data_IF_118956503452
#
_entry.id   IF_118956503452
#
_cell.length_a   1.000
_cell.length_b   1.000
_cell.length_c   1.000
_cell.angle_alpha   90.00
_cell.angle_beta   90.00
_cell.angle_gamma   90.00
#
_symmetry.space_group_name_H-M   'P 1'
#
loop_
_entity.id
_entity.type
_entity.pdbx_description
1 polymer ?
#
# COMPACT_ATOMS: atom_id res chain seq x y z
N UNK A 1 8.23 44.57 19.30
CA UNK A 1 8.94 45.83 19.66
C UNK A 1 9.71 46.55 17.86
N UNK A 2 9.28 47.76 17.58
CA UNK A 2 10.66 48.22 16.75
C UNK A 2 9.66 49.33 16.40
N UNK A 3 10.47 50.34 17.73
CA UNK A 3 11.50 51.71 17.24
C UNK A 3 10.91 52.89 16.15
N UNK A 4 10.42 54.22 16.45
CA UNK A 4 10.69 55.28 15.82
C UNK A 4 11.61 55.45 15.26
N UNK A 5 11.40 56.11 14.08
CA UNK A 5 12.70 57.30 13.57
C UNK A 5 11.40 58.49 13.07
N UNK A 6 11.99 59.79 13.42
CA UNK A 6 11.47 60.77 13.04
C UNK A 6 12.14 61.54 12.04
N UNK A 7 11.92 62.35 11.11
CA UNK A 7 12.31 63.70 10.31
C UNK A 7 13.17 63.59 9.65
N UNK A 8 13.13 64.37 8.67
CA UNK A 8 13.68 65.42 7.83
C UNK A 8 12.51 65.93 6.83
N UNK A 9 12.31 67.44 7.14
CA UNK A 9 11.66 67.98 6.21
C UNK A 9 12.46 69.07 5.45
N UNK A 10 12.81 69.37 3.90
CA UNK A 10 13.25 70.43 3.66
C UNK A 10 12.38 71.66 3.07
N UNK A 11 12.47 72.81 3.18
CA UNK A 11 11.20 73.94 2.20
C UNK A 11 12.55 73.93 1.80
N UNK A 12 11.47 73.96 0.35
CA UNK A 12 12.05 75.35 -0.81
C UNK A 12 11.47 75.69 -1.03
N UNK A 13 11.22 77.36 -1.01
CA UNK A 13 10.23 78.29 -1.42
C UNK A 13 11.12 78.99 -2.22
N UNK A 14 10.52 79.04 -3.96
CA UNK A 14 11.07 79.95 -4.40
C UNK A 14 10.08 80.78 -5.10
N UNK A 15 10.24 81.89 -4.42
CA UNK A 15 9.52 83.22 -5.46
C UNK A 15 10.56 84.39 -6.35
N UNK A 16 10.36 84.65 -7.42
CA UNK A 16 10.68 85.41 -8.05
C UNK A 16 9.80 85.83 -9.31
N UNK A 17 9.11 87.55 -8.93
CA UNK A 17 8.49 88.28 -9.54
C UNK A 17 9.52 88.82 -10.04
N UNK A 18 9.41 88.84 -11.44
CA UNK A 18 10.22 89.53 -12.62
C UNK A 18 10.06 90.99 -12.31
N UNK A 19 11.42 91.62 -11.90
CA UNK A 19 11.80 93.14 -12.04
C UNK A 19 12.16 93.12 -13.35
N UNK A 20 11.26 94.12 -13.76
CA UNK A 20 11.87 94.77 -15.52
C UNK A 20 13.33 95.71 -14.86
N UNK A 21 14.46 95.69 -15.70
CA UNK A 21 15.38 96.42 -16.08
C UNK A 21 15.49 97.34 -16.63
N UNK A 22 14.93 98.62 -17.02
CA UNK A 22 14.65 99.83 -17.55
C UNK A 22 16.39 100.40 -17.22
N UNK A 23 17.65 100.59 -17.99
CA UNK A 23 18.21 101.39 -18.03
C UNK A 23 18.71 101.85 -19.56
N UNK A 24 18.48 103.01 -19.76
CA UNK A 24 19.56 104.14 -20.34
C UNK A 24 19.69 103.71 -21.74
N UNK A 25 19.45 104.56 -22.88
CA UNK A 25 19.78 104.60 -24.22
C UNK A 25 21.80 105.24 -24.38
N UNK A 26 21.94 104.86 -25.27
CA UNK A 26 23.21 105.75 -25.86
C UNK A 26 24.35 105.41 -25.54
N UNK A 27 24.66 104.12 -26.36
CA UNK A 27 26.24 103.04 -26.92
C UNK A 27 25.85 102.04 -27.50
N UNK A 28 25.86 102.07 -28.55
CA UNK A 28 25.90 101.42 -29.85
C UNK A 28 24.52 99.91 -29.91
N UNK A 29 24.27 100.12 -31.28
CA UNK A 29 22.93 99.01 -31.49
C UNK A 29 23.49 97.65 -31.78
N UNK A 30 25.21 97.37 -32.21
CA UNK A 30 25.22 95.79 -31.81
C UNK A 30 25.24 95.17 -30.44
N UNK A 31 25.30 95.91 -29.41
CA UNK A 31 24.92 95.52 -28.23
C UNK A 31 23.94 94.89 -27.93
N UNK A 32 23.02 96.03 -28.21
CA UNK A 32 21.64 95.30 -28.09
C UNK A 32 20.97 93.62 -29.04
N UNK A 33 21.57 94.01 -30.45
CA UNK A 33 21.14 92.91 -31.15
C UNK A 33 22.05 91.73 -30.16
N UNK A 34 23.15 91.48 -29.80
CA UNK A 34 24.16 90.44 -29.15
C UNK A 34 23.27 89.98 -28.03
N UNK A 35 22.37 91.22 -27.36
CA UNK A 35 21.73 90.87 -26.01
C UNK A 35 20.68 90.23 -26.30
N UNK A 36 19.96 90.50 -27.49
CA UNK A 36 18.94 89.55 -27.83
C UNK A 36 19.00 87.75 -28.54
N UNK A 37 20.50 88.24 -29.13
CA UNK A 37 21.20 86.72 -29.51
C UNK A 37 21.36 85.60 -28.06
N UNK A 38 22.02 86.04 -27.37
CA UNK A 38 22.11 85.70 -26.17
C UNK A 38 20.76 84.85 -25.52
N UNK A 39 19.75 86.11 -25.23
CA UNK A 39 18.35 85.35 -25.10
C UNK A 39 17.75 84.62 -25.70
N UNK A 40 17.83 84.32 -26.83
CA UNK A 40 17.44 83.34 -28.12
C UNK A 40 18.14 82.16 -27.80
N UNK A 41 19.58 82.08 -27.50
CA UNK A 41 20.64 80.89 -27.24
C UNK A 41 20.19 80.28 -25.92
N UNK A 42 19.42 81.07 -24.90
CA UNK A 42 19.43 80.68 -23.63
C UNK A 42 18.02 80.07 -23.21
N UNK A 43 16.95 80.51 -24.73
CA UNK A 43 15.59 80.15 -24.28
C UNK A 43 15.08 78.89 -25.62
N UNK A 44 16.18 78.20 -25.97
CA UNK A 44 16.54 77.51 -26.78
C UNK A 44 16.78 76.02 -26.44
N UNK A 45 18.29 76.68 -25.20
CA UNK A 45 18.60 75.54 -24.19
C UNK A 45 17.34 74.91 -23.59
N UNK A 46 16.72 75.74 -23.28
CA UNK A 46 15.44 75.83 -21.64
C UNK A 46 14.28 74.61 -22.22
N UNK A 47 14.15 75.24 -23.86
CA UNK A 47 13.12 74.19 -24.62
C UNK A 47 14.00 72.68 -24.62
N UNK A 48 14.85 72.91 -25.18
CA UNK A 48 15.91 71.63 -25.74
C UNK A 48 16.02 70.99 -24.25
N UNK A 49 16.55 71.42 -23.20
CA UNK A 49 16.66 70.77 -21.58
C UNK A 49 15.12 70.76 -21.25
N UNK A 50 13.94 71.18 -21.38
CA UNK A 50 12.77 70.63 -21.06
C UNK A 50 11.72 69.63 -21.35
N UNK A 51 12.59 69.66 -22.46
CA UNK A 51 11.87 68.50 -23.92
C UNK A 51 12.84 66.82 -23.46
N UNK A 52 14.33 67.32 -23.07
CA UNK A 52 14.75 66.07 -22.50
C UNK A 52 14.28 65.33 -21.47
N UNK A 53 13.88 66.15 -20.12
CA UNK A 53 13.22 66.13 -18.96
C UNK A 53 12.46 65.33 -19.04
N UNK A 54 11.18 65.95 -20.14
CA UNK A 54 9.69 64.99 -20.47
C UNK A 54 10.00 64.02 -20.82
N UNK A 55 11.30 63.75 -22.06
CA UNK A 55 11.41 62.11 -22.47
C UNK A 55 12.05 61.41 -21.55
N UNK A 56 12.64 61.82 -20.07
CA UNK A 56 13.30 61.16 -19.37
C UNK A 56 12.20 60.65 -18.09
N UNK A 57 11.09 61.62 -18.21
CA UNK A 57 10.07 61.16 -17.20
C UNK A 57 9.20 59.99 -17.87
N UNK A 58 8.69 60.34 -19.05
CA UNK A 58 7.85 59.21 -19.82
C UNK A 58 8.35 58.07 -19.88
N UNK A 59 9.73 58.13 -20.16
CA UNK A 59 10.50 56.91 -20.30
C UNK A 59 10.45 56.40 -18.65
N UNK A 60 10.69 56.72 -17.56
CA UNK A 60 10.96 56.24 -16.24
C UNK A 60 9.56 55.60 -15.83
N UNK A 61 8.45 56.45 -16.25
CA UNK A 61 7.09 56.17 -16.18
C UNK A 61 6.23 54.99 -16.53
N UNK A 62 7.09 54.74 -17.78
CA UNK A 62 6.93 53.45 -18.63
C UNK A 62 7.37 52.49 -17.79
N UNK A 63 8.75 52.36 -17.33
CA UNK A 63 9.64 51.51 -16.39
C UNK A 63 8.67 51.17 -15.51
N UNK A 64 8.17 52.38 -14.50
CA UNK A 64 7.57 51.97 -13.31
C UNK A 64 6.34 51.23 -13.23
N UNK A 65 5.88 51.39 -14.19
CA UNK A 65 4.34 50.32 -14.74
C UNK A 65 4.80 49.05 -15.06
N UNK A 66 5.92 49.07 -16.23
CA UNK A 66 6.28 47.77 -16.10
C UNK A 66 6.63 46.44 -14.70
N UNK A 67 7.47 47.82 -13.91
CA UNK A 67 8.13 46.80 -12.42
C UNK A 67 6.94 46.60 -11.58
N UNK A 68 5.89 47.30 -11.98
CA UNK A 68 4.50 46.92 -11.04
C UNK A 68 3.76 45.85 -11.32
N UNK A 69 3.75 45.69 -12.74
CA UNK A 69 2.82 44.51 -13.28
C UNK A 69 3.59 43.49 -12.99
N UNK A 70 4.91 43.51 -13.42
CA UNK A 70 5.57 42.40 -12.94
C UNK A 70 5.51 41.90 -11.44
N UNK A 71 5.73 42.88 -10.79
CA UNK A 71 4.92 42.86 -8.93
C UNK A 71 4.03 42.04 -8.86
N UNK A 72 3.09 42.20 -9.50
CA UNK A 72 1.95 41.54 -9.32
C UNK A 72 2.13 40.02 -9.63
N UNK A 73 2.31 39.92 -10.96
CA UNK A 73 2.81 38.71 -11.22
C UNK A 73 3.32 37.57 -10.60
N UNK A 74 4.42 37.98 -10.11
CA UNK A 74 5.30 37.76 -9.05
C UNK A 74 4.46 37.13 -7.58
N UNK A 75 3.91 37.79 -7.00
CA UNK A 75 3.34 37.91 -6.02
C UNK A 75 1.85 36.80 -6.02
N UNK A 76 0.90 36.64 -7.34
CA UNK A 76 0.34 35.79 -8.27
C UNK A 76 1.13 34.18 -8.02
N UNK A 77 1.97 34.29 -8.81
CA UNK A 77 3.25 33.15 -8.14
C UNK A 77 3.19 32.40 -7.19
N UNK A 78 4.15 33.25 -6.29
CA UNK A 78 3.80 33.01 -4.79
C UNK A 78 2.71 32.18 -4.05
N UNK A 79 1.93 33.24 -4.51
CA UNK A 79 0.25 32.88 -3.69
C UNK A 79 0.20 31.15 -4.11
N UNK A 80 -0.27 30.99 -5.86
CA UNK A 80 -0.29 29.73 -6.07
C UNK A 80 0.81 28.60 -5.51
N UNK A 81 1.93 28.95 -5.63
CA UNK A 81 3.68 28.36 -5.06
C UNK A 81 3.30 27.95 -3.53
N UNK A 82 2.31 28.70 -2.59
CA UNK A 82 1.96 28.47 -1.04
C UNK A 82 0.57 27.38 -1.03
N UNK A 83 -0.36 27.65 -2.09
CA UNK A 83 -1.69 26.83 -2.04
C UNK A 83 -1.50 25.55 -2.14
N UNK A 84 -0.61 25.27 -2.96
CA UNK A 84 -0.49 24.07 -4.07
C UNK A 84 0.19 23.21 -3.19
N UNK A 85 0.94 22.86 -2.10
CA UNK A 85 1.39 22.30 -0.76
C UNK A 85 0.51 21.84 -0.19
N UNK A 86 0.06 23.08 0.18
CA UNK A 86 -1.25 22.70 1.36
C UNK A 86 -2.37 21.45 0.97
N UNK A 87 -2.57 21.82 -0.43
CA UNK A 87 -3.72 20.57 -0.75
C UNK A 87 -2.71 19.57 -1.13
N UNK A 88 -1.96 19.25 -1.55
CA UNK A 88 -0.97 18.10 -1.49
C UNK A 88 -1.08 17.59 -0.15
N UNK A 89 -0.80 18.31 0.87
CA UNK A 89 -0.35 17.67 2.31
C UNK A 89 -1.20 17.00 3.01
N UNK A 90 -2.77 18.01 2.66
CA UNK A 90 -3.81 17.01 3.02
C UNK A 90 -4.02 15.97 2.04
N UNK A 91 -3.93 15.79 1.06
CA UNK A 91 -4.32 14.85 0.21
C UNK A 91 -3.23 13.41 0.43
N UNK A 92 -1.90 13.79 1.29
CA UNK A 92 -1.24 12.87 1.63
C UNK A 92 -1.81 12.31 2.88
N UNK A 93 -2.09 13.13 3.83
CA UNK A 93 -2.72 12.98 5.23
C UNK A 93 -3.43 11.79 4.88
N UNK A 94 -4.83 12.17 4.39
CA UNK A 94 -6.03 11.48 3.92
C UNK A 94 -5.69 10.07 3.36
N UNK A 95 -4.89 9.83 2.72
CA UNK A 95 -4.36 8.87 1.94
C UNK A 95 -3.40 7.86 2.75
N UNK A 96 -2.90 8.13 3.98
CA UNK A 96 -2.38 7.58 5.02
C UNK A 96 -3.17 7.35 6.28
N UNK A 97 -4.11 8.12 6.06
CA UNK A 97 -5.12 7.45 7.03
C UNK A 97 -5.97 6.11 6.79
N UNK A 98 -5.98 6.61 5.08
CA UNK A 98 -6.80 5.02 4.58
C UNK A 98 -6.03 3.99 4.33
N UNK A 99 -5.08 3.97 4.11
CA UNK A 99 -4.01 3.25 4.46
C UNK A 99 -3.45 2.10 5.40
N UNK A 100 -3.99 2.82 6.88
CA UNK A 100 -3.78 2.56 8.26
C UNK A 100 -4.78 1.07 8.36
N UNK A 101 -5.74 1.51 8.02
CA UNK A 101 -7.45 0.74 7.97
C UNK A 101 -7.01 -0.80 7.70
N UNK A 102 -7.02 -1.08 6.20
CA UNK A 102 -6.37 -2.28 5.45
C UNK A 102 -5.30 -3.02 6.07
N UNK A 103 -4.73 -2.20 6.51
CA UNK A 103 -3.09 -2.92 7.07
C UNK A 103 -3.12 -3.50 8.74
N UNK A 104 -4.22 -2.82 9.56
CA UNK A 104 -4.35 -3.64 10.84
C UNK A 104 -4.94 -4.58 10.38
N UNK A 105 -6.37 -4.68 9.30
CA UNK A 105 -7.15 -5.70 9.01
C UNK A 105 -6.53 -6.82 8.70
N UNK A 106 -5.46 -6.72 7.92
CA UNK A 106 -4.92 -7.57 7.09
C UNK A 106 -3.81 -8.58 8.14
N UNK A 107 -3.21 -7.70 9.31
CA UNK A 107 -2.67 -8.14 10.01
C UNK A 107 -3.86 -9.41 11.34
N UNK A 108 -4.98 -8.64 11.49
CA UNK A 108 -6.18 -9.93 12.22
C UNK A 108 -6.26 -10.63 10.94
N UNK A 109 -6.72 -10.67 10.14
CA UNK A 109 -6.87 -11.59 9.21
C UNK A 109 -5.52 -13.24 8.99
N UNK A 110 -4.59 -12.34 8.60
CA UNK A 110 -3.73 -13.72 9.20
C UNK A 110 -3.70 -14.10 10.48
N UNK A 111 -4.07 -13.60 11.62
CA UNK A 111 -4.02 -14.19 12.53
C UNK A 111 -4.98 -15.44 13.03
N UNK A 112 -6.38 -14.82 12.06
CA UNK A 112 -7.51 -15.45 12.10
C UNK A 112 -7.01 -16.99 11.61
N UNK A 113 -6.51 -16.79 10.16
CA UNK A 113 -6.04 -17.53 9.21
C UNK A 113 -5.05 -18.63 9.83
N UNK A 114 -4.14 -18.62 10.68
CA UNK A 114 -3.09 -19.03 11.26
C UNK A 114 -3.71 -20.01 12.20
N UNK A 115 -5.16 -19.60 12.92
CA UNK A 115 -5.65 -19.80 13.87
C UNK A 115 -6.47 -21.05 13.40
N UNK A 116 -7.30 -20.96 12.12
CA UNK A 116 -7.81 -21.86 11.86
C UNK A 116 -7.56 -23.22 11.05
N UNK A 117 -5.85 -22.95 10.42
CA UNK A 117 -5.53 -23.92 10.20
C UNK A 117 -4.54 -24.81 11.36
N UNK A 118 -4.78 -24.32 12.57
CA UNK A 118 -4.23 -24.93 13.49
C UNK A 118 -5.24 -26.25 13.82
N UNK A 119 -6.68 -24.92 14.08
CA UNK A 119 -7.77 -26.27 14.21
C UNK A 119 -7.84 -27.69 13.54
N UNK A 120 -8.04 -27.38 12.21
CA UNK A 120 -8.19 -27.93 11.09
C UNK A 120 -7.30 -29.09 11.19
N UNK A 121 -5.81 -28.52 11.58
CA UNK A 121 -4.70 -29.46 11.67
C UNK A 121 -4.98 -30.46 12.98
N UNK A 122 -5.40 -29.94 14.10
CA UNK A 122 -5.99 -30.99 15.73
C UNK A 122 -6.98 -32.11 15.27
N UNK A 123 -7.83 -31.46 14.02
CA UNK A 123 -9.05 -32.32 14.02
C UNK A 123 -8.48 -33.38 12.76
N UNK A 124 -7.83 -33.25 11.96
CA UNK A 124 -7.09 -33.87 10.63
C UNK A 124 -6.40 -35.18 11.92
N UNK A 125 -5.43 -34.61 12.62
CA UNK A 125 -4.68 -35.50 13.92
C UNK A 125 -5.73 -36.67 14.66
N UNK A 126 -6.93 -35.46 15.41
CA UNK A 126 -8.01 -36.07 15.71
C UNK A 126 -8.86 -37.45 15.11
N UNK A 127 -8.99 -37.57 13.68
CA UNK A 127 -9.79 -38.14 13.11
C UNK A 127 -8.52 -39.15 12.62
N UNK A 128 -7.29 -38.96 12.23
CA UNK A 128 -6.36 -40.28 12.35
C UNK A 128 -6.62 -40.98 13.65
N UNK A 129 -6.76 -40.60 14.83
CA UNK A 129 -6.48 -41.53 16.02
C UNK A 129 -7.43 -42.27 15.69
N UNK A 130 -9.00 -41.57 15.53
CA UNK A 130 -10.02 -42.19 15.68
C UNK A 130 -9.94 -43.53 14.51
N UNK A 131 -9.56 -43.55 13.57
CA UNK A 131 -9.73 -44.23 12.15
C UNK A 131 -8.66 -45.34 12.76
N UNK A 132 -7.45 -44.71 13.41
CA UNK A 132 -6.54 -45.91 13.85
C UNK A 132 -6.98 -46.88 14.91
N UNK A 133 -7.74 -46.01 15.82
CA UNK A 133 -8.41 -46.69 16.77
C UNK A 133 -9.49 -47.72 16.30
N UNK A 134 -10.62 -47.68 15.77
CA UNK A 134 -11.33 -48.41 14.64
C UNK A 134 -10.81 -49.61 14.30
N UNK A 135 -9.76 -48.66 13.34
CA UNK A 135 -9.03 -50.27 12.54
C UNK A 135 -8.39 -51.22 13.68
N UNK A 136 -8.03 -51.19 15.02
CA UNK A 136 -6.94 -51.50 15.94
C UNK A 136 -7.13 -52.42 15.94
N UNK A 137 -8.35 -53.23 15.99
CA UNK A 137 -8.85 -55.00 15.90
C UNK A 137 -8.91 -55.42 14.46
N UNK A 138 -8.90 -54.73 13.43
CA UNK A 138 -8.92 -55.51 12.48
C UNK A 138 -7.79 -55.79 11.88
N UNK A 139 -8.19 -57.26 11.36
CA UNK A 139 -6.78 -58.22 10.21
C UNK A 139 -7.23 -57.93 8.68
N UNK A 140 -6.18 -58.07 8.00
CA UNK A 140 -6.74 -57.75 6.70
C UNK A 140 -5.78 -59.85 6.57
N UNK A 141 -6.74 -60.36 5.66
CA UNK A 141 -6.09 -61.73 4.85
C UNK A 141 -6.19 -61.59 3.99
N UNK A 142 -4.46 -61.47 3.14
CA UNK A 142 -4.31 -61.64 1.75
C UNK A 142 -4.49 -62.92 0.75
N UNK A 143 -4.52 -62.94 -0.62
CA UNK A 143 -4.32 -64.42 -1.34
C UNK A 143 -5.92 -65.52 -0.78
N UNK A 144 -6.27 -64.97 -0.46
CA UNK A 144 -7.92 -65.71 -0.87
C UNK A 144 -8.26 -65.94 -1.86
N UNK A 145 -8.85 -67.13 -2.56
CA UNK A 145 -9.16 -67.02 -3.83
C UNK A 145 -10.43 -66.72 -3.96
N UNK A 146 -10.64 -65.82 -5.14
CA UNK A 146 -12.02 -65.13 -5.44
C UNK A 146 -13.09 -66.26 -5.72
N UNK A 147 -14.04 -66.48 -5.00
CA UNK A 147 -15.36 -66.94 -4.85
C UNK A 147 -15.53 -67.97 -3.43
N UNK A 148 -14.31 -67.83 -3.06
CA UNK A 148 -14.62 -69.20 -1.28
C UNK A 148 -15.01 -68.50 -0.49
N UNK A 149 -14.51 -66.64 -0.89
CA UNK A 149 -15.04 -65.47 0.42
C UNK A 149 -16.72 -65.64 0.24
N UNK A 150 -17.49 -66.02 -1.16
CA UNK A 150 -19.19 -66.09 -1.36
C UNK A 150 -19.53 -67.29 -1.00
N UNK A 151 -18.79 -68.41 -0.99
CA UNK A 151 -19.37 -69.77 -0.41
C UNK A 151 -19.50 -69.88 0.89
N UNK A 152 -18.15 -69.58 1.55
CA UNK A 152 -17.80 -70.22 2.87
C UNK A 152 -18.28 -69.03 3.96
N UNK A 153 -18.14 -68.38 3.19
CA UNK A 153 -17.97 -66.70 4.23
C UNK A 153 -16.85 -66.22 5.28
N UNK A 154 -16.37 -65.00 5.13
CA UNK A 154 -15.35 -64.53 5.28
C UNK A 154 -14.55 -65.01 7.15
N UNK A 155 -15.92 -65.26 8.02
CA UNK A 155 -15.43 -65.82 9.18
C UNK A 155 -14.91 -66.82 9.22
N UNK A 156 -15.87 -68.48 8.38
CA UNK A 156 -15.16 -69.86 8.46
C UNK A 156 -14.05 -70.02 7.32
N UNK A 157 -13.15 -68.99 6.77
CA UNK A 157 -11.94 -68.47 6.12
C UNK A 157 -10.88 -68.54 7.14
N UNK A 158 -11.81 -67.31 8.07
CA UNK A 158 -10.96 -66.95 9.19
C UNK A 158 -10.38 -68.62 10.35
N UNK A 159 -11.28 -69.04 10.25
CA UNK A 159 -11.68 -70.05 11.79
C UNK A 159 -10.36 -71.48 10.69
N UNK A 160 -11.14 -71.55 9.41
CA UNK A 160 -9.82 -72.71 9.13
C UNK A 160 -8.61 -72.23 8.96
N UNK A 161 -8.37 -71.18 8.51
CA UNK A 161 -6.49 -70.67 8.40
C UNK A 161 -6.24 -70.43 9.80
N UNK A 162 -7.04 -70.03 10.47
CA UNK A 162 -6.42 -70.32 12.18
C UNK A 162 -6.37 -71.36 13.06
N UNK A 163 -7.24 -72.74 12.47
CA UNK A 163 -6.94 -73.96 12.94
C UNK A 163 -5.50 -74.61 12.14
N UNK A 164 -5.39 -74.26 11.34
CA UNK A 164 -4.23 -74.68 10.08
C UNK A 164 -3.36 -74.00 10.33
N UNK A 165 -3.03 -72.95 11.29
CA UNK A 165 -1.63 -72.27 11.34
C UNK A 165 -1.06 -71.98 12.78
N UNK A 166 -2.56 -71.79 13.42
CA UNK A 166 -2.39 -71.62 15.01
C UNK A 166 -2.86 -72.46 15.95
N UNK A 167 -2.64 -74.05 15.85
CA UNK A 167 -3.79 -74.70 16.36
C UNK A 167 -4.39 -74.74 17.84
N UNK A 168 -2.73 -73.87 18.54
CA UNK A 168 -2.71 -73.81 20.18
C UNK A 168 -3.70 -72.68 20.59
N UNK A 169 -4.43 -71.97 19.43
CA UNK A 169 -5.09 -70.64 19.54
C UNK A 169 -6.54 -70.48 18.82
N UNK A 170 -6.47 -71.39 17.79
CA UNK A 170 -7.08 -71.52 17.23
C UNK A 170 -8.62 -71.24 17.78
N UNK A 171 -9.63 -72.51 19.28
CA UNK A 171 -10.54 -72.46 19.72
C UNK A 171 -11.32 -70.79 20.54
N UNK A 172 -10.02 -70.27 20.96
CA UNK A 172 -10.32 -69.24 21.34
C UNK A 172 -10.77 -67.92 21.05
N UNK A 173 -9.77 -67.78 19.29
CA UNK A 173 -9.86 -66.62 18.88
C UNK A 173 -10.93 -66.65 17.67
N UNK A 174 -11.38 -68.05 16.87
CA UNK A 174 -12.01 -68.18 15.84
C UNK A 174 -13.91 -67.58 16.76
N UNK A 175 -14.28 -67.71 17.23
CA UNK A 175 -15.57 -67.26 18.47
C UNK A 175 -15.59 -65.88 18.45
N UNK A 176 -14.65 -65.45 18.29
CA UNK A 176 -14.96 -64.00 18.42
C UNK A 176 -14.89 -62.53 17.73
N UNK A 177 -15.14 -63.51 16.59
CA UNK A 177 -14.66 -62.54 15.04
C UNK A 177 -16.09 -61.36 14.71
N UNK A 178 -15.73 -60.50 14.02
CA UNK A 178 -17.10 -59.81 13.08
C UNK A 178 -16.72 -59.34 12.26
N UNK A 179 -17.40 -59.81 11.06
CA UNK A 179 -17.26 -59.16 9.66
C UNK A 179 -17.52 -57.70 9.21
N UNK A 180 -16.36 -57.05 8.75
CA UNK A 180 -16.61 -55.64 8.24
C UNK A 180 -17.62 -55.63 6.94
N UNK A 181 -19.05 -54.73 6.83
CA UNK A 181 -19.28 -55.49 5.57
C UNK A 181 -18.46 -53.94 4.64
N UNK A 182 -17.77 -54.99 3.45
CA UNK A 182 -17.33 -54.50 2.43
C UNK A 182 -18.31 -54.20 1.59
N UNK A 183 -18.05 -53.54 0.32
CA UNK A 183 -19.30 -52.73 -0.86
C UNK A 183 -18.15 -54.07 -2.64
N UNK A 184 -19.19 -55.23 -2.74
CA UNK A 184 -18.57 -56.02 -3.60
C UNK A 184 -18.49 -55.40 -4.47
N UNK A 185 -17.31 -55.06 -5.82
CA UNK A 185 -17.29 -54.38 -7.03
C UNK A 185 -16.55 -55.88 -7.98
N UNK A 186 -17.75 -55.66 -8.66
CA UNK A 186 -17.77 -57.36 -9.74
C UNK A 186 -16.83 -56.78 -10.52
N UNK A 187 -16.12 -55.59 -10.60
CA UNK A 187 -15.21 -55.40 -11.97
C UNK A 187 -13.97 -55.66 -11.42
N UNK A 188 -13.28 -56.36 -10.20
CA UNK A 188 -12.17 -56.19 -9.95
C UNK A 188 -11.39 -57.81 -10.55
N UNK A 189 -10.21 -57.66 -11.12
CA UNK A 189 -9.90 -59.22 -11.57
C UNK A 189 -8.63 -60.07 -10.42
N UNK A 190 -8.84 -59.15 -9.16
CA UNK A 190 -7.35 -59.38 -8.26
C UNK A 190 -8.10 -60.18 -7.24
N UNK A 191 -7.45 -60.75 -6.34
CA UNK A 191 -8.14 -61.59 -5.22
C UNK A 191 -7.95 -60.32 -4.07
N UNK A 192 -9.54 -60.43 -3.30
CA UNK A 192 -9.47 -59.38 -2.19
C UNK A 192 -9.16 -59.56 -0.80
N UNK A 193 -8.90 -58.77 -0.45
CA UNK A 193 -8.39 -58.67 1.20
C UNK A 193 -9.70 -58.83 1.92
N UNK A 194 -9.79 -59.85 2.77
CA UNK A 194 -10.79 -59.97 3.88
C UNK A 194 -10.30 -58.97 5.12
N UNK A 195 -11.37 -58.24 5.32
CA UNK A 195 -10.84 -57.86 6.73
C UNK A 195 -11.86 -58.24 7.75
N UNK A 196 -11.53 -58.63 8.75
CA UNK A 196 -12.12 -59.18 9.77
C UNK A 196 -11.78 -58.25 11.26
N UNK A 197 -12.73 -58.25 12.02
CA UNK A 197 -12.70 -57.32 12.86
C UNK A 197 -12.62 -58.21 14.71
N UNK A 198 -11.83 -58.42 15.21
CA UNK A 198 -11.22 -59.04 16.19
C UNK A 198 -11.93 -58.35 17.52
N UNK A 199 -12.73 -59.31 18.36
CA UNK A 199 -13.53 -58.53 19.47
C UNK A 199 -12.61 -57.86 20.77
N UNK A 200 -11.21 -58.64 20.70
CA UNK A 200 -9.95 -57.76 21.67
C UNK A 200 -8.83 -57.65 20.68
N UNK A 201 -7.85 -56.68 21.22
CA UNK A 201 -6.77 -55.87 20.83
C UNK A 201 -5.76 -56.94 20.59
N UNK A 202 -6.33 -57.35 22.08
CA UNK A 202 -4.63 -58.49 22.59
C UNK A 202 -4.63 -59.91 21.39
N UNK A 203 -5.56 -60.19 20.72
CA UNK A 203 -6.13 -61.72 19.78
C UNK A 203 -5.16 -60.90 18.73
N UNK A 204 -5.59 -59.84 17.99
CA UNK A 204 -5.02 -59.03 17.19
C UNK A 204 -3.48 -59.40 16.98
N UNK A 205 -2.53 -58.85 18.32
CA UNK A 205 -1.54 -58.64 18.87
C UNK A 205 -0.86 -60.20 18.63
N UNK A 206 -1.68 -60.85 19.05
CA UNK A 206 -0.95 -62.32 19.50
C UNK A 206 -1.02 -63.12 18.33
N UNK A 207 -1.77 -62.96 16.84
CA UNK A 207 -2.28 -63.76 16.38
C UNK A 207 -0.69 -63.21 15.15
N UNK A 208 -0.77 -61.47 14.91
CA UNK A 208 0.42 -61.15 14.29
C UNK A 208 1.81 -61.54 14.82
N UNK A 209 1.90 -61.85 16.12
CA UNK A 209 3.14 -61.95 16.51
C UNK A 209 3.50 -63.68 16.15
N UNK A 210 2.84 -64.72 16.16
CA UNK A 210 2.91 -65.85 15.83
C UNK A 210 3.08 -65.63 14.40
N UNK A 211 2.11 -65.23 13.30
CA UNK A 211 2.18 -64.99 12.25
C UNK A 211 3.76 -64.37 11.66
N UNK A 212 4.56 -63.92 12.74
CA UNK A 212 6.02 -63.29 12.47
C UNK A 212 6.63 -64.27 12.67
N UNK A 213 6.52 -65.22 13.57
CA UNK A 213 7.78 -66.45 13.95
C UNK A 213 6.99 -67.88 13.03
N UNK A 214 6.42 -68.05 12.15
CA UNK A 214 6.12 -69.06 11.52
C UNK A 214 6.91 -68.72 10.19
#
# INVERSE_FOLDING_TARGET
MKRQRAMYQMKEQDKTPDKQLNEVEIGNLAEKEFRIMIVKMIQDLGKRTEAKIEKMQETFNKDLEELKNQQTEMNNTITEMKTTPEGISSRITEAEERRSDPEDRMVEFTAEEQNKEKGMKRNEDSLRDLWENIKCNNIHIIGVPEGEEREKGPEKIFEEIIVENFPNMGKEIATQVQEVPYRINPRRNTPRHIVIKLAKIKYKEKLLKAARET
#
